data_IF_623361788870
#
_entry.id   IF_623361788870
#
_cell.length_a   1.000
_cell.length_b   1.000
_cell.length_c   1.000
_cell.angle_alpha   90.00
_cell.angle_beta   90.00
_cell.angle_gamma   90.00
#
_symmetry.space_group_name_H-M   'P 1'
#
loop_
_entity.id
_entity.type
_entity.pdbx_description
1 polymer ?
#
# COMPACT_ATOMS: atom_id res chain seq x y z
N UNK A 1 -56.64 -12.76 37.97
CA UNK A 1 -56.40 -12.56 37.21
C UNK A 1 -54.75 -12.05 36.97
N UNK A 2 -54.92 -12.60 35.93
CA UNK A 2 -53.15 -12.58 35.08
C UNK A 2 -53.08 -11.26 33.89
N UNK A 3 -51.60 -10.72 34.60
CA UNK A 3 -51.61 -9.60 33.36
C UNK A 3 -49.89 -9.47 33.10
N UNK A 4 -49.38 -10.44 31.94
CA UNK A 4 -47.98 -10.30 31.99
C UNK A 4 -47.96 -9.63 30.95
N UNK A 5 -47.00 -8.88 30.59
CA UNK A 5 -45.90 -8.46 29.56
C UNK A 5 -45.20 -7.45 30.01
N UNK A 6 -43.65 -8.27 29.36
CA UNK A 6 -43.14 -8.14 28.37
C UNK A 6 -42.37 -6.58 27.80
N UNK A 7 -41.20 -6.13 27.92
CA UNK A 7 -39.85 -6.72 27.79
C UNK A 7 -39.48 -5.80 27.15
N UNK A 8 -37.67 -5.99 27.65
CA UNK A 8 -36.41 -5.33 27.21
C UNK A 8 -36.50 -4.14 25.92
N UNK A 9 -36.55 -3.42 25.51
CA UNK A 9 -36.21 -2.24 24.87
C UNK A 9 -34.76 -1.72 25.70
N UNK A 10 -33.72 -2.87 24.82
CA UNK A 10 -32.28 -1.92 25.13
C UNK A 10 -32.21 -0.82 24.29
N UNK A 11 -32.33 0.26 24.52
CA UNK A 11 -32.02 1.41 23.31
C UNK A 11 -30.31 1.31 23.40
N UNK A 12 -29.81 0.77 22.42
CA UNK A 12 -28.23 0.68 21.86
C UNK A 12 -28.36 2.16 21.39
N UNK A 13 -28.45 3.15 22.07
CA UNK A 13 -28.26 4.55 22.09
C UNK A 13 -27.40 4.11 21.19
N UNK A 14 -27.37 5.01 19.44
CA UNK A 14 -26.24 5.01 18.41
C UNK A 14 -25.79 6.87 19.43
N UNK A 15 -24.79 6.35 20.15
CA UNK A 15 -23.51 8.10 19.82
C UNK A 15 -23.05 7.62 18.70
N UNK A 16 -23.93 9.03 18.43
CA UNK A 16 -22.82 9.94 17.62
C UNK A 16 -21.72 10.39 18.36
N UNK A 17 -20.58 9.74 18.37
CA UNK A 17 -19.37 10.45 18.59
C UNK A 17 -19.26 11.81 17.36
N UNK A 18 -20.10 12.80 18.13
CA UNK A 18 -18.97 14.27 17.09
C UNK A 18 -17.42 14.12 17.22
N UNK A 19 -16.84 13.70 16.37
CA UNK A 19 -15.86 13.49 16.24
C UNK A 19 -14.55 14.85 16.81
N UNK A 20 -14.45 14.33 17.96
CA UNK A 20 -13.59 15.65 18.39
C UNK A 20 -12.42 15.87 17.95
N UNK A 21 -11.96 17.47 17.19
CA UNK A 21 -10.71 17.38 16.60
C UNK A 21 -9.67 18.30 17.48
N UNK A 22 -8.67 17.46 17.85
CA UNK A 22 -7.40 17.96 18.45
C UNK A 22 -6.60 19.06 17.78
N UNK A 23 -5.75 19.89 18.32
CA UNK A 23 -4.60 20.26 17.68
C UNK A 23 -3.41 20.02 18.54
N UNK A 24 -2.42 20.11 17.88
CA UNK A 24 -1.07 19.52 18.35
C UNK A 24 0.03 19.73 17.45
N UNK A 25 1.00 19.59 17.77
CA UNK A 25 2.85 19.34 17.32
C UNK A 25 3.33 18.46 16.98
N UNK A 26 3.78 17.97 16.07
CA UNK A 26 4.39 17.21 15.19
C UNK A 26 5.94 17.00 15.88
N UNK A 27 5.82 16.01 17.01
CA UNK A 27 7.13 15.86 17.50
C UNK A 27 8.16 15.05 16.95
N UNK A 28 8.04 14.28 16.13
CA UNK A 28 8.86 13.60 15.36
C UNK A 28 8.48 12.64 14.08
N UNK A 29 8.66 12.69 13.28
CA UNK A 29 8.06 11.81 12.18
C UNK A 29 9.12 11.03 11.00
N UNK A 30 9.16 9.66 11.00
CA UNK A 30 10.66 8.85 10.55
C UNK A 30 9.61 8.66 8.80
N UNK A 31 10.19 9.41 8.51
CA UNK A 31 9.56 9.43 6.69
C UNK A 31 10.26 7.95 5.84
N UNK A 32 11.45 6.97 6.57
CA UNK A 32 11.83 6.06 6.13
C UNK A 32 10.58 4.85 6.76
N UNK A 33 10.50 4.71 8.14
CA UNK A 33 9.51 3.85 9.09
C UNK A 33 8.16 4.27 8.05
N UNK A 34 7.64 5.20 8.51
CA UNK A 34 5.95 5.88 8.06
C UNK A 34 5.56 6.00 9.26
N UNK A 35 6.07 6.12 10.40
CA UNK A 35 5.13 6.50 11.80
C UNK A 35 5.72 8.00 12.63
N UNK A 36 5.29 8.05 13.73
CA UNK A 36 5.45 9.04 14.33
C UNK A 36 4.97 9.71 15.53
N UNK A 37 4.95 10.90 16.11
CA UNK A 37 4.37 11.07 17.45
C UNK A 37 4.34 12.35 17.10
N UNK A 38 2.99 13.18 17.74
CA UNK A 38 2.34 14.37 17.53
C UNK A 38 2.41 14.45 19.03
N UNK A 39 2.49 15.95 19.99
CA UNK A 39 2.28 16.11 21.47
C UNK A 39 1.03 17.08 21.27
N UNK A 40 0.23 16.84 21.70
CA UNK A 40 -1.36 17.79 22.03
C UNK A 40 -1.05 19.04 22.45
N UNK A 41 -1.54 20.29 21.66
CA UNK A 41 -1.45 21.44 22.06
C UNK A 41 -2.94 21.71 23.26
N UNK A 42 -3.83 21.21 22.68
CA UNK A 42 -5.16 21.60 23.01
C UNK A 42 -5.70 21.54 24.22
N UNK A 43 -5.94 21.67 25.60
CA UNK A 43 -5.88 21.28 27.01
C UNK A 43 -7.48 20.50 27.43
N UNK A 44 -8.20 20.41 26.06
CA UNK A 44 -9.40 19.50 25.87
C UNK A 44 -8.84 17.96 25.18
N UNK A 45 -7.63 17.77 24.88
CA UNK A 45 -6.87 16.19 24.33
C UNK A 45 -7.31 15.40 25.58
N UNK A 46 -7.30 14.52 24.79
CA UNK A 46 -7.71 13.09 25.76
C UNK A 46 -6.51 12.37 26.91
N UNK A 47 -5.57 12.91 26.13
CA UNK A 47 -4.12 12.49 26.92
C UNK A 47 -3.24 14.02 27.12
N UNK A 48 -2.44 14.28 28.00
CA UNK A 48 -0.80 14.96 27.73
C UNK A 48 -0.15 13.90 27.25
N UNK A 49 -0.06 13.10 27.21
CA UNK A 49 1.13 12.00 26.54
C UNK A 49 0.95 11.86 24.80
N UNK A 50 1.96 12.31 24.28
CA UNK A 50 2.34 11.60 22.89
C UNK A 50 1.63 10.65 22.32
N UNK A 51 0.63 11.30 21.34
CA UNK A 51 -0.19 10.22 20.32
C UNK A 51 0.61 10.07 19.05
N UNK A 52 0.16 8.30 18.84
CA UNK A 52 0.60 8.01 17.96
C UNK A 52 0.08 7.84 16.71
N UNK A 53 0.93 8.57 15.89
CA UNK A 53 0.49 8.85 14.05
C UNK A 53 1.32 7.67 13.24
N UNK A 54 0.33 7.28 12.05
CA UNK A 54 1.23 6.22 11.17
C UNK A 54 0.99 7.41 10.19
N UNK A 55 1.52 6.86 8.88
CA UNK A 55 1.38 7.58 7.63
C UNK A 55 0.20 7.24 6.82
N UNK A 56 -0.36 6.53 7.26
CA UNK A 56 -1.54 6.08 6.49
C UNK A 56 -2.77 7.39 6.98
N UNK A 57 -2.84 7.84 8.47
CA UNK A 57 -3.61 8.45 8.91
C UNK A 57 -3.22 9.99 8.64
N UNK A 58 -2.40 10.27 7.67
CA UNK A 58 -2.08 11.18 7.05
C UNK A 58 -2.99 12.01 5.62
N UNK A 59 -3.80 12.54 6.43
CA UNK A 59 -4.57 13.05 4.44
C UNK A 59 -3.94 13.81 4.15
N UNK A 60 -3.25 14.07 2.46
CA UNK A 60 -2.91 14.29 1.58
C UNK A 60 -3.27 13.70 0.40
N UNK A 61 -2.71 14.84 -0.57
CA UNK A 61 -3.08 15.06 -2.14
C UNK A 61 -1.92 14.58 -2.86
N UNK A 62 -0.93 14.30 -1.89
CA UNK A 62 0.46 13.70 -2.93
C UNK A 62 0.43 12.03 -2.67
N UNK A 63 1.59 11.63 -3.51
CA UNK A 63 2.24 10.01 -3.46
C UNK A 63 2.88 9.88 -1.66
N UNK A 64 3.39 10.99 -1.17
CA UNK A 64 4.33 10.64 -0.23
C UNK A 64 3.15 11.16 0.96
N UNK A 65 3.55 10.41 1.89
CA UNK A 65 2.97 10.89 3.30
C UNK A 65 3.72 11.33 4.44
N UNK A 66 4.08 12.62 4.67
CA UNK A 66 4.85 12.91 5.81
C UNK A 66 4.23 14.52 6.23
N UNK A 67 5.03 14.52 7.52
CA UNK A 67 4.90 15.10 8.40
C UNK A 67 5.92 15.74 8.80
N UNK A 68 6.77 17.17 8.79
CA UNK A 68 7.60 18.28 8.87
C UNK A 68 7.69 17.41 10.30
N UNK A 69 8.91 17.66 11.41
CA UNK A 69 8.89 17.90 12.39
C UNK A 69 8.72 19.47 12.85
N UNK A 70 8.03 19.75 14.15
CA UNK A 70 7.81 21.12 15.18
C UNK A 70 6.24 21.73 14.02
N UNK A 71 6.05 21.07 12.77
CA UNK A 71 4.78 20.87 12.44
C UNK A 71 3.47 21.36 13.16
N UNK A 72 2.17 22.08 13.14
CA UNK A 72 1.03 22.50 13.68
C UNK A 72 -0.08 21.90 13.15
N UNK A 73 -0.56 20.79 13.31
CA UNK A 73 -1.55 19.52 12.80
C UNK A 73 -3.23 19.53 13.50
N UNK A 74 -3.86 19.78 12.93
CA UNK A 74 -5.24 19.10 13.46
C UNK A 74 -5.45 17.97 13.16
N UNK A 75 -6.02 16.51 13.86
CA UNK A 75 -6.22 15.67 14.09
C UNK A 75 -7.26 15.05 14.86
N UNK A 76 -7.98 13.60 14.63
CA UNK A 76 -8.68 13.09 15.56
C UNK A 76 -8.07 12.15 16.74
N UNK A 77 -8.73 11.87 17.53
CA UNK A 77 -8.30 10.63 18.32
C UNK A 77 -9.17 9.61 18.11
N UNK A 78 -8.19 8.14 17.72
CA UNK A 78 -9.62 7.01 18.04
C UNK A 78 -8.51 6.18 18.93
N UNK A 79 -9.13 5.71 19.78
CA UNK A 79 -9.31 4.22 20.52
C UNK A 79 -8.58 3.17 19.95
N UNK A 80 -7.35 2.22 19.93
CA UNK A 80 -7.22 1.21 19.22
C UNK A 80 -7.92 0.01 19.77
N UNK A 81 -8.53 -0.62 19.20
CA UNK A 81 -9.32 -2.10 20.13
C UNK A 81 -8.73 -2.63 20.61
N UNK A 82 -7.08 -3.37 20.19
CA UNK A 82 -6.81 -4.33 20.21
C UNK A 82 -6.01 -3.95 21.32
N UNK A 83 -5.07 -2.55 21.77
CA UNK A 83 -3.88 -2.33 22.65
C UNK A 83 -4.42 -1.40 23.10
N UNK A 84 -6.55 -0.68 23.32
CA UNK A 84 -6.40 0.39 23.93
C UNK A 84 -6.14 1.92 24.22
N UNK A 85 -4.30 1.82 23.26
CA UNK A 85 -3.64 3.20 23.02
C UNK A 85 -4.45 4.11 21.97
N UNK A 86 -4.28 4.98 22.09
CA UNK A 86 -4.56 6.37 21.26
C UNK A 86 -4.04 6.69 20.40
N UNK A 87 -4.06 6.77 18.91
CA UNK A 87 -3.66 6.84 17.81
C UNK A 87 -4.30 7.94 16.80
N UNK A 88 -3.62 9.05 16.22
CA UNK A 88 -3.85 9.86 15.35
C UNK A 88 -4.52 9.12 14.17
N UNK A 89 -5.70 9.82 14.11
CA UNK A 89 -6.12 9.50 12.46
C UNK A 89 -7.16 10.98 12.18
N UNK A 90 -7.08 10.87 10.68
CA UNK A 90 -7.63 12.05 9.61
C UNK A 90 -6.79 13.42 9.71
N UNK A 91 -5.02 13.20 9.96
CA UNK A 91 -4.36 14.07 10.27
C UNK A 91 -4.10 15.15 8.87
N UNK A 92 -4.66 16.59 9.28
CA UNK A 92 -4.52 17.57 8.27
C UNK A 92 -3.33 18.75 8.95
N UNK A 93 -3.12 20.26 7.97
CA UNK A 93 -2.90 21.00 8.56
C UNK A 93 -3.45 22.06 9.83
N UNK A 94 -3.32 22.40 10.90
CA UNK A 94 -3.79 23.52 11.72
C UNK A 94 -5.64 23.79 11.10
N UNK A 95 -5.05 24.58 9.75
CA UNK A 95 -6.08 25.11 8.96
C UNK A 95 -7.23 23.77 8.15
N UNK A 96 -7.51 22.52 8.47
CA UNK A 96 -7.80 21.67 8.18
C UNK A 96 -7.42 21.06 6.59
N UNK A 97 -6.27 22.00 5.60
CA UNK A 97 -6.44 21.29 4.59
C UNK A 97 -5.32 19.80 4.60
N UNK A 98 -5.22 19.78 3.36
CA UNK A 98 -4.53 18.24 3.63
C UNK A 98 -2.54 18.74 3.37
N UNK A 99 -1.95 17.83 3.89
CA UNK A 99 -0.37 18.24 4.03
C UNK A 99 -0.01 17.55 2.77
N UNK A 100 0.91 19.04 2.24
CA UNK A 100 1.50 18.42 0.93
C UNK A 100 2.78 18.68 1.14
N UNK A 101 3.52 17.41 1.04
CA UNK A 101 5.25 17.23 0.95
C UNK A 101 5.89 17.92 0.19
N UNK A 102 6.89 18.39 0.53
CA UNK A 102 7.82 19.58 -0.21
C UNK A 102 8.15 18.17 -1.35
N UNK A 103 8.17 18.89 -2.70
CA UNK A 103 8.41 18.45 -3.76
C UNK A 103 9.54 17.75 -3.43
N UNK A 104 9.68 15.75 -4.01
CA UNK A 104 11.05 15.66 -3.28
C UNK A 104 12.30 16.30 -4.78
N UNK A 105 13.40 16.54 -4.63
CA UNK A 105 14.43 16.83 -4.76
C UNK A 105 15.10 15.55 -5.73
N UNK A 106 14.41 15.84 -7.27
CA UNK A 106 14.83 14.36 -7.66
C UNK A 106 16.66 14.47 -7.85
N UNK A 107 17.18 13.55 -6.89
CA UNK A 107 18.48 13.79 -7.49
C UNK A 107 18.83 13.44 -8.83
N UNK A 108 19.16 13.96 -9.59
CA UNK A 108 19.35 13.73 -11.13
C UNK A 108 20.81 13.34 -10.86
N UNK A 109 20.79 12.07 -11.45
CA UNK A 109 21.69 11.19 -11.86
C UNK A 109 22.70 12.13 -12.97
N UNK A 110 23.30 13.54 -12.82
CA UNK A 110 24.02 14.48 -13.50
C UNK A 110 25.51 13.90 -12.85
N UNK A 111 25.57 12.71 -13.45
CA UNK A 111 26.98 12.02 -13.10
C UNK A 111 27.32 11.16 -13.97
N UNK A 112 27.12 10.60 -15.35
CA UNK A 112 27.40 9.96 -16.22
C UNK A 112 27.44 9.88 -17.98
N UNK A 113 27.21 11.47 -18.00
CA UNK A 113 27.37 11.87 -20.08
C UNK A 113 28.73 12.81 -20.22
N UNK A 114 29.55 12.95 -19.38
CA UNK A 114 30.56 14.31 -19.28
C UNK A 114 31.52 13.44 -19.39
N UNK A 115 31.94 12.20 -20.33
CA UNK A 115 33.58 11.74 -20.38
C UNK A 115 33.85 11.43 -21.29
N UNK A 116 32.78 11.35 -22.83
CA UNK A 116 32.53 11.27 -23.59
C UNK A 116 32.50 11.95 -25.17
N UNK A 117 33.17 13.41 -24.46
CA UNK A 117 33.63 14.32 -26.13
C UNK A 117 34.23 15.08 -25.84
N UNK A 118 35.61 14.47 -25.47
CA UNK A 118 37.18 15.10 -25.47
C UNK A 118 37.61 14.65 -26.42
N UNK A 119 38.00 14.64 -27.85
CA UNK A 119 38.57 13.46 -29.08
C UNK A 119 37.92 14.16 -29.91
N UNK A 120 38.13 15.18 -30.62
CA UNK A 120 38.93 15.19 -31.83
C UNK A 120 38.60 16.89 -32.27
N UNK A 121 39.76 17.04 -32.90
CA UNK A 121 39.42 18.55 -33.60
C UNK A 121 40.90 19.41 -33.40
N UNK A 122 41.98 19.37 -34.23
CA UNK A 122 42.78 20.06 -34.79
C UNK A 122 44.14 19.58 -34.80
N UNK A 123 45.12 19.23 -36.25
CA UNK A 123 45.80 19.70 -36.95
C UNK A 123 46.17 18.56 -37.52
N UNK A 124 46.23 18.38 -38.67
CA UNK A 124 46.28 17.95 -40.18
C UNK A 124 47.10 19.17 -40.68
N UNK A 125 47.91 19.77 -41.26
CA UNK A 125 48.71 20.08 -42.01
C UNK A 125 50.47 20.77 -42.13
N UNK A 126 50.60 19.84 -42.42
CA UNK A 126 52.55 19.90 -42.98
C UNK A 126 53.23 19.04 -43.43
N UNK A 127 53.53 19.27 -44.91
CA UNK A 127 54.32 18.20 -45.36
C UNK A 127 55.51 18.23 -45.15
N UNK A 128 56.44 16.54 -46.03
CA UNK A 128 57.59 16.63 -46.51
C UNK A 128 58.64 16.12 -45.22
N UNK A 129 59.75 15.60 -46.19
CA UNK A 129 60.50 14.93 -46.08
C UNK A 129 60.40 13.56 -44.98
N UNK A 130 61.45 12.28 -45.38
CA UNK A 130 62.51 11.58 -45.31
C UNK A 130 62.86 10.67 -44.58
N UNK A 131 62.98 9.22 -45.17
CA UNK A 131 63.95 8.32 -44.48
C UNK A 131 63.82 7.55 -43.14
N UNK A 132 64.06 6.62 -43.12
CA UNK A 132 65.22 5.43 -43.05
C UNK A 132 65.65 5.77 -41.42
N UNK A 133 66.38 4.51 -41.46
CA UNK A 133 67.11 3.83 -40.06
C UNK A 133 67.21 3.82 -38.88
N UNK A 134 67.18 2.78 -38.42
CA UNK A 134 67.96 2.01 -36.97
C UNK A 134 68.70 2.82 -36.01
N UNK A 135 67.83 2.79 -34.61
CA UNK A 135 68.83 2.94 -33.67
C UNK A 135 68.62 2.79 -32.53
N UNK A 136 68.81 2.02 -32.01
CA UNK A 136 69.38 1.22 -30.44
C UNK A 136 69.99 2.19 -29.55
N UNK A 137 68.95 2.60 -28.30
CA UNK A 137 69.51 3.24 -27.55
C UNK A 137 68.98 3.21 -25.97
N UNK A 138 69.83 2.98 -25.17
CA UNK A 138 69.32 2.94 -23.40
C UNK A 138 69.10 3.68 -22.84
N UNK A 139 67.92 3.84 -21.21
CA UNK A 139 67.80 4.28 -20.09
C UNK A 139 68.00 5.64 -20.04
N UNK A 140 66.87 6.35 -19.37
CA UNK A 140 67.20 7.05 -18.21
C UNK A 140 66.06 6.62 -17.48
N UNK A 141 66.34 6.87 -15.95
CA UNK A 141 64.99 6.42 -14.93
C UNK A 141 63.72 7.36 -14.53
N UNK A 142 62.77 7.03 -14.42
CA UNK A 142 62.22 7.59 -13.60
C UNK A 142 60.68 6.90 -12.91
N UNK A 143 60.21 7.26 -11.28
CA UNK A 143 59.64 6.41 -10.77
C UNK A 143 58.28 5.63 -10.79
N UNK A 144 58.17 4.36 -10.62
CA UNK A 144 57.07 3.61 -10.29
C UNK A 144 56.45 4.33 -9.13
N UNK A 145 55.13 4.98 -9.35
CA UNK A 145 54.33 5.03 -8.03
C UNK A 145 53.61 4.00 -8.15
N UNK A 146 53.79 2.58 -7.22
CA UNK A 146 53.34 1.91 -6.59
C UNK A 146 52.07 1.71 -6.29
N UNK A 147 50.92 1.27 -7.15
CA UNK A 147 49.68 0.58 -6.59
C UNK A 147 49.30 0.13 -5.10
N UNK A 148 49.05 1.38 -4.33
CA UNK A 148 48.98 1.39 -2.86
C UNK A 148 47.49 0.30 -2.88
N UNK A 149 47.99 -0.70 -1.99
CA UNK A 149 46.33 -1.48 -2.14
C UNK A 149 45.28 -0.59 -1.41
N UNK A 150 44.39 -0.41 -1.56
CA UNK A 150 43.21 -0.03 -0.49
C UNK A 150 42.63 -0.61 0.56
N UNK A 151 43.47 0.43 1.21
CA UNK A 151 43.15 -0.18 2.61
C UNK A 151 41.65 -0.04 3.16
N UNK A 152 41.32 -1.50 3.26
CA UNK A 152 39.63 -1.71 4.01
C UNK A 152 39.82 -1.15 5.04
N UNK A 153 38.13 -0.32 4.60
CA UNK A 153 38.23 0.52 5.91
C UNK A 153 37.23 -0.18 6.92
N UNK A 154 37.93 -1.16 7.29
CA UNK A 154 37.03 -1.29 8.38
C UNK A 154 36.11 -0.57 9.15
N UNK A 155 34.84 -0.90 9.23
CA UNK A 155 33.48 -0.21 9.73
C UNK A 155 33.33 -0.83 11.22
N UNK A 156 34.24 0.17 11.88
CA UNK A 156 34.44 -0.02 13.64
C UNK A 156 33.08 -0.32 13.89
N UNK A 157 33.14 -1.10 14.88
CA UNK A 157 32.01 -1.75 16.00
C UNK A 157 31.57 -0.71 16.59
N UNK A 158 30.76 -0.12 16.62
CA UNK A 158 30.28 1.01 18.08
C UNK A 158 28.83 1.46 17.70
N UNK A 159 27.67 0.47 17.81
CA UNK A 159 26.36 0.90 17.88
C UNK A 159 25.90 -0.18 18.64
N UNK A 160 26.12 -0.30 20.33
CA UNK A 160 25.03 -0.94 21.14
C UNK A 160 23.43 -0.96 20.61
N UNK A 161 22.85 -2.16 19.87
CA UNK A 161 21.39 -2.22 19.05
C UNK A 161 20.41 -1.28 19.96
N UNK A 162 19.80 -0.15 19.95
CA UNK A 162 18.53 -0.20 20.71
C UNK A 162 17.51 -0.95 19.74
N UNK A 163 17.64 -2.40 20.65
CA UNK A 163 16.56 -3.19 20.09
C UNK A 163 15.21 -2.90 19.54
N UNK A 164 14.92 -3.21 18.34
CA UNK A 164 13.81 -2.28 18.21
C UNK A 164 12.70 -3.51 19.10
N UNK A 165 11.51 -2.40 19.59
CA UNK A 165 10.49 -2.79 20.03
C UNK A 165 9.78 -4.44 19.66
N UNK A 166 9.73 -5.66 20.19
CA UNK A 166 9.05 -6.77 18.83
C UNK A 166 8.22 -6.03 18.48
N UNK A 167 8.09 -6.19 17.14
CA UNK A 167 6.66 -5.90 16.44
C UNK A 167 5.37 -6.45 17.11
N UNK A 168 4.74 -5.38 17.26
CA UNK A 168 2.98 -6.07 17.63
C UNK A 168 3.09 -7.18 16.86
N UNK A 169 2.68 -8.39 17.84
CA UNK A 169 2.35 -9.85 16.46
C UNK A 169 1.47 -9.37 15.75
N UNK A 170 1.68 -9.50 14.26
CA UNK A 170 0.82 -9.35 13.62
C UNK A 170 -0.68 -10.05 13.47
N UNK A 171 -1.71 -9.95 13.62
CA UNK A 171 -3.00 -10.10 13.88
C UNK A 171 -2.65 -11.32 12.68
N UNK A 172 -3.13 -12.41 12.79
CA UNK A 172 -3.27 -13.71 11.95
C UNK A 172 -4.07 -13.53 11.08
N UNK A 173 -3.86 -14.02 9.63
CA UNK A 173 -4.60 -13.48 8.45
C UNK A 173 -6.39 -14.36 8.74
N UNK A 174 -7.75 -14.00 8.66
CA UNK A 174 -8.64 -14.94 9.07
C UNK A 174 -9.19 -15.76 8.65
N UNK A 175 -8.01 -16.44 7.25
CA UNK A 175 -8.38 -17.82 6.94
C UNK A 175 -7.60 -18.94 8.17
N UNK A 176 -6.79 -18.19 9.03
CA UNK A 176 -6.07 -19.16 9.69
C UNK A 176 -7.11 -19.70 10.88
N UNK A 177 -8.37 -18.82 11.02
CA UNK A 177 -9.38 -19.93 11.88
C UNK A 177 -10.19 -20.48 11.47
N UNK A 178 -10.20 -20.72 9.98
CA UNK A 178 -11.02 -21.40 9.18
C UNK A 178 -10.57 -23.49 9.89
N UNK A 179 -11.84 -23.96 9.65
CA UNK A 179 -11.62 -25.43 9.86
C UNK A 179 -10.67 -26.24 8.64
N UNK A 180 -10.45 -27.32 9.18
CA UNK A 180 -9.36 -28.43 8.48
C UNK A 180 -9.69 -28.30 6.88
N UNK A 181 -10.58 -29.05 6.75
CA UNK A 181 -12.05 -29.24 6.00
C UNK A 181 -12.21 -28.12 4.41
N UNK A 182 -12.21 -27.06 5.24
CA UNK A 182 -12.73 -25.77 4.54
C UNK A 182 -11.75 -25.39 3.95
N UNK A 183 -10.49 -25.25 4.53
CA UNK A 183 -8.97 -24.84 3.99
C UNK A 183 -8.51 -25.62 2.96
N UNK A 184 -8.86 -27.18 3.03
CA UNK A 184 -8.64 -28.72 1.66
C UNK A 184 -9.48 -28.07 0.60
N UNK A 185 -11.12 -27.98 1.29
CA UNK A 185 -11.62 -27.82 -0.16
C UNK A 185 -11.04 -26.29 -1.10
N UNK A 186 -10.98 -25.14 -0.37
CA UNK A 186 -10.25 -23.70 -0.67
C UNK A 186 -9.20 -24.63 -1.81
N UNK A 187 -8.43 -24.99 -1.14
CA UNK A 187 -6.89 -25.46 -1.87
C UNK A 187 -7.40 -26.26 -3.12
N UNK A 188 -8.15 -27.15 -3.00
CA UNK A 188 -8.68 -28.07 -4.05
C UNK A 188 -9.08 -27.51 -5.38
N UNK A 189 -9.48 -26.38 -5.04
CA UNK A 189 -10.24 -25.42 -6.13
C UNK A 189 -9.33 -24.46 -6.35
N UNK A 190 -7.61 -24.58 -6.05
CA UNK A 190 -6.88 -23.33 -6.58
C UNK A 190 -6.75 -22.13 -5.76
N UNK A 191 -7.79 -22.15 -4.83
CA UNK A 191 -7.64 -20.67 -3.76
C UNK A 191 -6.65 -20.75 -3.05
N UNK A 192 -5.07 -19.96 -3.02
CA UNK A 192 -4.12 -19.89 -2.48
C UNK A 192 -4.28 -19.59 -1.09
N UNK A 193 -4.05 -20.34 0.31
CA UNK A 193 -4.43 -20.30 1.58
C UNK A 193 -2.77 -19.97 1.74
N UNK A 194 -2.18 -18.70 1.35
CA UNK A 194 -0.71 -18.44 1.71
C UNK A 194 -0.29 -17.33 3.05
N UNK A 195 0.52 -17.21 3.21
CA UNK A 195 1.18 -16.39 3.76
C UNK A 195 0.96 -14.80 3.43
N UNK A 196 -0.11 -14.69 2.77
CA UNK A 196 -1.07 -13.55 2.12
C UNK A 196 -1.90 -12.96 2.89
N UNK A 197 -1.96 -11.88 3.34
CA UNK A 197 -3.54 -11.55 4.40
C UNK A 197 -4.70 -11.24 3.60
N UNK A 198 -4.68 -11.62 2.35
CA UNK A 198 -5.63 -11.53 1.06
C UNK A 198 -6.06 -12.59 0.18
N UNK A 199 -7.59 -13.02 0.04
CA UNK A 199 -7.89 -13.76 -0.49
C UNK A 199 -8.86 -13.44 -1.91
N UNK A 200 -8.42 -13.46 -2.61
CA UNK A 200 -9.16 -12.64 -4.08
C UNK A 200 -10.52 -14.61 -4.44
N UNK A 201 -11.31 -14.36 -4.49
CA UNK A 201 -12.35 -15.20 -4.73
C UNK A 201 -13.29 -14.78 -6.04
N UNK A 202 -13.75 -15.53 -7.17
CA UNK A 202 -14.73 -15.30 -7.90
C UNK A 202 -16.06 -16.20 -7.45
N UNK A 203 -17.14 -15.60 -7.65
CA UNK A 203 -18.13 -16.46 -7.64
C UNK A 203 -19.27 -15.64 -8.90
N UNK A 204 -20.15 -16.98 -9.87
CA UNK A 204 -20.39 -16.47 -11.06
C UNK A 204 -19.44 -15.47 -11.29
N UNK A 205 -20.07 -14.22 -12.02
CA UNK A 205 -19.85 -12.95 -12.52
C UNK A 205 -19.35 -11.65 -11.95
N UNK A 206 -19.36 -12.24 -9.94
CA UNK A 206 -18.74 -11.31 -9.28
C UNK A 206 -17.12 -12.15 -8.84
N UNK A 207 -16.14 -10.91 -8.49
CA UNK A 207 -15.23 -10.98 -8.17
C UNK A 207 -14.99 -10.14 -6.72
N UNK A 208 -14.45 -10.58 -5.46
CA UNK A 208 -14.33 -10.70 -4.37
C UNK A 208 -12.89 -10.74 -3.73
N UNK A 209 -12.43 -9.36 -2.90
CA UNK A 209 -11.59 -9.55 -2.10
C UNK A 209 -12.47 -9.50 -1.16
N UNK A 210 -11.47 -10.17 -0.10
CA UNK A 210 -11.53 -10.76 1.23
C UNK A 210 -9.89 -10.32 2.00
N UNK A 211 -9.82 -8.79 2.41
CA UNK A 211 -8.92 -8.19 2.82
C UNK A 211 -8.65 -8.63 4.39
N UNK A 212 -7.51 -7.80 4.75
CA UNK A 212 -7.23 -7.99 6.27
C UNK A 212 -7.79 -7.06 6.99
N UNK A 213 -8.19 -7.50 8.44
CA UNK A 213 -8.96 -6.36 9.14
C UNK A 213 -10.50 -6.62 9.04
N UNK A 214 -10.85 -7.61 7.92
CA UNK A 214 -12.51 -7.62 7.50
C UNK A 214 -12.96 -6.83 6.31
N UNK A 215 -11.62 -6.26 5.65
CA UNK A 215 -11.96 -5.29 4.63
C UNK A 215 -12.48 -5.96 3.55
N UNK A 216 -13.14 -5.79 2.74
CA UNK A 216 -14.22 -6.42 1.65
C UNK A 216 -14.13 -5.23 0.35
N UNK A 217 -14.19 -5.75 -0.60
CA UNK A 217 -14.34 -4.84 -2.31
C UNK A 217 -14.48 -6.11 -3.37
N UNK A 218 -15.59 -5.67 -3.79
CA UNK A 218 -16.26 -6.55 -5.28
C UNK A 218 -16.22 -5.79 -6.25
N UNK A 219 -16.17 -6.55 -7.73
CA UNK A 219 -16.53 -5.81 -9.06
C UNK A 219 -17.04 -7.23 -9.46
N UNK A 220 -18.69 -6.63 -10.24
CA UNK A 220 -19.40 -7.45 -11.51
C UNK A 220 -19.11 -7.32 -12.40
N UNK A 221 -19.39 -8.42 -13.56
CA UNK A 221 -19.59 -8.19 -14.77
C UNK A 221 -20.61 -7.10 -15.21
N UNK A 222 -21.59 -6.94 -14.72
CA UNK A 222 -22.38 -5.94 -14.91
C UNK A 222 -21.90 -3.85 -14.61
N UNK A 223 -20.46 -4.41 -14.38
CA UNK A 223 -19.99 -2.76 -14.16
C UNK A 223 -20.35 -2.27 -12.84
N UNK A 224 -20.44 -3.44 -11.64
CA UNK A 224 -21.03 -2.47 -10.49
C UNK A 224 -19.46 -3.29 -10.04
N UNK A 225 -19.38 -1.98 -8.76
CA UNK A 225 -18.37 -2.31 -7.63
C UNK A 225 -19.21 -2.13 -5.88
N UNK A 226 -18.46 -2.63 -5.00
CA UNK A 226 -18.66 -2.96 -4.20
C UNK A 226 -17.96 -2.72 -3.12
N UNK A 227 -17.94 -1.93 -1.68
CA UNK A 227 -16.78 -1.59 -0.79
C UNK A 227 -18.16 -1.85 0.17
N UNK A 228 -17.07 -2.66 1.45
CA UNK A 228 -17.62 -3.17 2.74
C UNK A 228 -16.73 -3.46 3.61
N UNK A 229 -17.16 -4.27 4.55
CA UNK A 229 -16.68 -5.09 5.66
C UNK A 229 -17.13 -6.55 5.33
N UNK A 230 -16.41 -7.46 6.07
CA UNK A 230 -16.92 -9.15 6.01
C UNK A 230 -16.35 -9.76 7.50
N UNK A 231 -17.03 -10.65 8.01
CA UNK A 231 -17.02 -12.15 8.64
C UNK A 231 -17.13 -13.35 8.09
N UNK A 232 -16.64 -13.87 9.02
CA UNK A 232 -15.86 -15.49 8.36
C UNK A 232 -16.00 -15.81 9.31
N UNK A 233 -17.06 -16.94 9.68
CA UNK A 233 -17.01 -18.23 10.95
C UNK A 233 -15.54 -18.92 10.37
N UNK A 234 -15.62 -20.30 11.71
CA UNK A 234 -14.67 -21.17 11.10
C UNK A 234 -15.02 -22.04 10.01
N UNK A 235 -16.20 -22.50 9.69
CA UNK A 235 -16.48 -23.17 8.43
C UNK A 235 -16.56 -22.75 6.83
N UNK A 236 -16.46 -21.36 7.02
CA UNK A 236 -15.77 -21.22 5.56
C UNK A 236 -17.16 -19.98 5.40
N UNK A 237 -18.27 -19.75 5.95
CA UNK A 237 -18.93 -18.81 5.85
C UNK A 237 -19.38 -17.28 5.80
N UNK A 238 -19.31 -16.45 4.53
CA UNK A 238 -18.60 -15.31 4.86
C UNK A 238 -20.23 -14.17 4.67
N UNK A 239 -19.86 -13.57 5.45
CA UNK A 239 -21.57 -12.50 5.24
C UNK A 239 -20.63 -10.76 5.24
N UNK A 240 -21.36 -10.34 4.39
CA UNK A 240 -21.11 -8.61 3.66
C UNK A 240 -21.62 -8.27 4.65
N UNK A 241 -21.04 -6.49 4.49
CA UNK A 241 -21.66 -5.46 5.14
C UNK A 241 -21.14 -4.41 4.65
N UNK A 242 -21.76 -4.23 3.02
CA UNK A 242 -21.33 -3.30 2.00
C UNK A 242 -21.86 -1.48 2.62
N UNK A 243 -20.99 -1.06 2.02
CA UNK A 243 -20.84 0.33 2.68
C UNK A 243 -20.97 1.79 1.60
N UNK A 244 -20.28 1.07 0.17
CA UNK A 244 -20.27 1.68 -0.74
C UNK A 244 -20.59 0.98 -2.27
N UNK A 245 -21.26 1.80 -2.88
CA UNK A 245 -21.35 0.76 -4.34
C UNK A 245 -21.58 1.79 -5.70
N UNK A 246 -21.17 1.35 -6.65
CA UNK A 246 -20.69 1.90 -7.63
C UNK A 246 -21.05 1.22 -9.07
N UNK A 247 -21.94 2.12 -9.94
CA UNK A 247 -22.43 1.60 -11.32
C UNK A 247 -21.96 2.29 -12.38
N UNK A 248 -22.05 1.58 -13.24
CA UNK A 248 -21.42 2.62 -14.48
C UNK A 248 -22.76 2.57 -15.84
N UNK A 249 -23.59 3.77 -15.44
CA UNK A 249 -24.83 3.70 -16.07
C UNK A 249 -24.94 4.93 -17.09
N UNK A 250 -25.54 4.76 -18.16
CA UNK A 250 -25.75 6.29 -18.94
C UNK A 250 -24.35 6.97 -19.39
N UNK A 251 -23.05 5.86 -19.85
CA UNK A 251 -21.47 6.96 -20.11
C UNK A 251 -21.00 7.30 -18.72
N UNK A 252 -21.40 6.91 -17.55
CA UNK A 252 -21.09 7.50 -16.04
C UNK A 252 -21.37 6.59 -15.00
N UNK A 253 -19.94 6.84 -13.93
CA UNK A 253 -20.04 6.60 -12.83
C UNK A 253 -20.41 6.59 -11.92
N UNK A 254 -21.65 6.13 -11.61
CA UNK A 254 -22.81 6.63 -10.27
C UNK A 254 -22.95 5.65 -8.77
N UNK A 255 -23.13 6.58 -7.91
CA UNK A 255 -23.40 5.59 -6.86
C UNK A 255 -24.74 4.90 -7.23
N UNK A 256 -24.20 3.68 -6.72
CA UNK A 256 -25.28 2.44 -6.75
C UNK A 256 -25.61 2.05 -5.60
N UNK A 257 -26.43 1.36 -5.44
CA UNK A 257 -26.91 0.55 -4.01
C UNK A 257 -26.06 -0.56 -3.56
N UNK A 258 -25.77 0.08 -2.19
CA UNK A 258 -24.96 -1.54 -1.28
C UNK A 258 -25.73 -2.45 -1.11
N UNK A 259 -26.85 -2.52 -0.99
CA UNK A 259 -28.12 -3.57 -0.80
C UNK A 259 -28.15 -4.43 -1.78
N UNK A 260 -28.00 -3.98 -2.86
CA UNK A 260 -27.90 -4.77 -4.15
C UNK A 260 -26.89 -6.15 -4.24
N UNK A 261 -25.81 -5.78 -3.46
CA UNK A 261 -24.33 -6.94 -3.87
C UNK A 261 -24.81 -8.01 -2.95
N UNK A 262 -23.86 -8.89 -3.12
CA UNK A 262 -23.36 -10.40 -2.51
C UNK A 262 -23.64 -10.66 -0.97
N UNK A 263 -24.55 -10.54 -0.79
CA UNK A 263 -24.77 -10.38 1.13
C UNK A 263 -23.99 -11.47 1.77
N UNK A 264 -24.04 -13.04 0.98
CA UNK A 264 -23.16 -13.89 2.05
C UNK A 264 -23.03 -14.63 0.63
N UNK A 265 -21.57 -15.62 1.46
CA UNK A 265 -21.09 -16.55 0.54
C UNK A 265 -20.51 -17.91 1.37
N UNK A 266 -20.40 -18.69 1.03
CA UNK A 266 -19.75 -20.00 1.42
C UNK A 266 -18.47 -20.33 0.77
N UNK A 267 -17.05 -19.91 1.25
CA UNK A 267 -15.72 -20.43 0.80
C UNK A 267 -15.74 -22.27 0.53
N UNK A 268 -16.30 -23.06 1.29
CA UNK A 268 -16.36 -24.21 0.35
C UNK A 268 -17.45 -24.80 -0.13
N UNK A 269 -18.29 -23.96 -1.02
CA UNK A 269 -19.00 -23.94 -1.75
C UNK A 269 -18.67 -24.20 -3.27
N UNK A 270 -19.27 -24.84 -4.09
CA UNK A 270 -18.81 -25.41 -5.38
C UNK A 270 -18.49 -24.15 -6.52
N UNK A 271 -19.80 -22.86 -6.29
CA UNK A 271 -19.72 -22.03 -7.47
C UNK A 271 -18.27 -20.65 -6.60
N UNK A 272 -18.04 -20.50 -5.67
CA UNK A 272 -16.79 -20.29 -4.88
C UNK A 272 -15.29 -20.84 -5.34
N UNK A 273 -14.86 -20.20 -6.55
CA UNK A 273 -13.47 -20.33 -7.14
C UNK A 273 -12.51 -18.99 -7.04
N UNK A 274 -11.43 -19.60 -7.71
CA UNK A 274 -10.36 -18.36 -7.87
C UNK A 274 -10.55 -17.48 -8.73
N UNK A 275 -10.28 -16.32 -8.83
CA UNK A 275 -9.85 -15.31 -9.73
C UNK A 275 -9.21 -15.65 -10.63
N UNK A 276 -9.09 -15.58 -12.13
CA UNK A 276 -8.43 -16.35 -12.93
C UNK A 276 -7.30 -15.43 -13.57
N UNK A 277 -5.79 -15.60 -13.86
CA UNK A 277 -5.04 -14.56 -14.00
C UNK A 277 -5.27 -13.97 -14.93
N UNK A 278 -5.66 -13.93 -16.25
CA UNK A 278 -6.03 -13.44 -17.11
C UNK A 278 -7.61 -12.66 -17.18
N UNK A 279 -7.89 -12.53 -15.64
CA UNK A 279 -9.37 -11.54 -15.43
C UNK A 279 -8.71 -10.09 -15.09
N UNK A 280 -8.75 -9.18 -16.45
CA UNK A 280 -8.61 -7.65 -16.12
C UNK A 280 -10.33 -7.17 -16.03
N UNK A 281 -10.02 -5.31 -15.69
CA UNK A 281 -11.32 -4.96 -15.65
C UNK A 281 -11.86 -5.07 -17.44
N UNK A 282 -11.39 -4.71 -18.24
CA UNK A 282 -11.50 -5.31 -19.43
C UNK A 282 -12.38 -6.36 -20.43
N UNK A 283 -11.53 -7.67 -19.31
CA UNK A 283 -12.03 -8.69 -19.29
C UNK A 283 -13.61 -9.06 -19.05
N UNK A 284 -13.56 -8.33 -17.56
CA UNK A 284 -15.01 -8.75 -16.83
C UNK A 284 -16.20 -7.55 -17.53
N UNK A 285 -15.90 -6.68 -17.80
CA UNK A 285 -17.17 -5.66 -18.61
C UNK A 285 -16.77 -5.30 -19.39
N UNK A 286 -16.16 -5.25 -20.70
CA UNK A 286 -15.45 -4.99 -21.68
C UNK A 286 -14.59 -3.54 -21.71
N UNK A 287 -13.73 -3.27 -23.03
CA UNK A 287 -12.79 -2.24 -23.10
C UNK A 287 -13.53 -0.74 -23.06
N UNK A 288 -14.74 -0.69 -23.62
CA UNK A 288 -16.07 0.60 -23.23
C UNK A 288 -15.67 1.45 -22.12
N UNK A 289 -15.87 0.64 -21.01
CA UNK A 289 -16.27 1.51 -19.58
C UNK A 289 -14.65 1.66 -18.99
N UNK A 290 -14.63 2.90 -19.04
CA UNK A 290 -13.43 3.50 -18.66
C UNK A 290 -13.06 3.04 -16.93
N UNK A 291 -11.78 3.13 -16.31
CA UNK A 291 -11.46 3.05 -15.03
C UNK A 291 -12.46 3.72 -14.18
N UNK A 292 -12.85 3.50 -12.83
CA UNK A 292 -13.48 4.44 -11.92
C UNK A 292 -12.89 4.96 -10.92
N UNK A 293 -11.50 5.65 -11.49
CA UNK A 293 -10.61 6.23 -10.48
C UNK A 293 -11.28 7.19 -9.87
N UNK A 294 -11.80 8.52 -11.00
CA UNK A 294 -12.16 9.18 -10.04
C UNK A 294 -13.75 9.79 -9.22
N UNK A 295 -14.56 8.77 -9.88
CA UNK A 295 -15.70 7.92 -8.89
C UNK A 295 -15.23 7.08 -7.62
N UNK A 296 -13.95 6.66 -7.70
CA UNK A 296 -13.36 6.74 -6.19
C UNK A 296 -13.23 6.96 -5.14
N UNK A 297 -12.22 8.56 -6.13
CA UNK A 297 -12.14 9.40 -5.09
C UNK A 297 -13.75 10.38 -4.59
N UNK A 298 -14.23 10.87 -5.87
CA UNK A 298 -15.55 11.37 -5.62
C UNK A 298 -16.48 10.71 -4.29
N UNK A 299 -16.43 9.38 -4.20
CA UNK A 299 -17.21 8.67 -3.14
C UNK A 299 -16.37 7.87 -2.43
N UNK A 300 -15.49 8.60 -1.86
CA UNK A 300 -14.29 8.21 -1.02
C UNK A 300 -14.35 6.55 -0.86
N UNK A 301 -14.17 5.81 -1.82
CA UNK A 301 -13.80 4.98 -1.91
C UNK A 301 -12.11 4.50 -0.94
N UNK A 302 -11.82 3.45 -0.17
CA UNK A 302 -10.86 2.77 0.10
C UNK A 302 -9.85 2.46 -0.66
N UNK A 303 -10.69 1.33 -1.64
CA UNK A 303 -10.22 1.19 -3.18
C UNK A 303 -9.94 2.03 -3.95
N UNK A 304 -8.33 1.73 -4.47
CA UNK A 304 -7.96 2.61 -5.63
C UNK A 304 -7.93 2.37 -6.83
N UNK A 305 -8.42 0.55 -7.21
CA UNK A 305 -8.38 0.17 -8.31
C UNK A 305 -9.23 -1.19 -8.51
N UNK A 306 -9.73 -1.13 -9.47
CA UNK A 306 -10.92 -2.78 -9.41
C UNK A 306 -10.45 -3.64 -8.57
N UNK A 307 -11.08 -4.23 -8.09
CA UNK A 307 -10.62 -5.67 -7.41
C UNK A 307 -10.33 -6.48 -8.09
N UNK A 308 -9.28 -7.37 -8.89
CA UNK A 308 -8.80 -8.10 -9.20
C UNK A 308 -7.48 -8.54 -9.15
N UNK A 309 -7.17 -9.99 -8.99
CA UNK A 309 -5.90 -10.53 -8.77
C UNK A 309 -4.54 -9.95 -9.76
N UNK A 310 -4.12 -8.97 -9.86
CA UNK A 310 -3.16 -7.74 -10.26
C UNK A 310 -1.72 -8.00 -9.74
N UNK A 311 -1.38 -8.94 -9.09
CA UNK A 311 0.07 -9.16 -8.42
C UNK A 311 0.50 -10.47 -9.37
N UNK A 312 -0.25 -11.12 -10.13
CA UNK A 312 0.71 -12.59 -10.36
C UNK A 312 1.54 -12.25 -11.42
N UNK A 313 1.75 -11.04 -12.44
CA UNK A 313 2.58 -10.39 -13.05
C UNK A 313 3.78 -10.06 -12.49
N UNK A 314 4.15 -10.26 -11.04
CA UNK A 314 5.55 -10.25 -11.15
C UNK A 314 6.61 -11.32 -10.10
N UNK A 315 6.48 -12.61 -10.80
CA UNK A 315 7.68 -13.41 -11.02
C UNK A 315 7.79 -14.61 -11.61
N UNK A 316 6.97 -14.12 -13.36
CA UNK A 316 7.57 -15.41 -14.36
C UNK A 316 8.66 -14.57 -15.07
N UNK A 317 9.98 -15.31 -14.42
CA UNK A 317 11.12 -16.04 -16.02
C UNK A 317 10.03 -16.41 -16.64
N UNK A 318 10.24 -15.99 -17.72
CA UNK A 318 9.58 -16.84 -18.96
C UNK A 318 10.24 -17.94 -18.55
N UNK A 319 10.57 -19.45 -18.98
CA UNK A 319 11.02 -20.40 -19.82
C UNK A 319 11.63 -19.88 -21.06
N UNK A 320 12.99 -20.07 -20.88
CA UNK A 320 13.76 -20.05 -22.47
C UNK A 320 13.47 -21.34 -23.01
N UNK A 321 12.30 -21.43 -23.59
CA UNK A 321 12.40 -22.19 -24.69
C UNK A 321 13.19 -22.46 -25.67
N UNK A 322 14.38 -23.04 -25.19
CA UNK A 322 15.16 -23.35 -26.41
C UNK A 322 15.14 -24.50 -26.53
N UNK A 323 14.80 -25.39 -27.99
CA UNK A 323 14.59 -25.86 -28.36
C UNK A 323 15.02 -26.08 -30.21
N UNK A 324 16.07 -26.59 -30.55
CA UNK A 324 16.25 -26.14 -31.88
C UNK A 324 15.44 -27.70 -32.93
#
# INVERSE_FOLDING_TARGET
>A
SSFVWSGRSCLYCVQRVEQMKYQGTVKWFSNKKGFGFIAPTSDDAPTKDEIFVHQTAIVTNGAYRTLAEDAEVQFEVEKEADTGKLKAVNVTNKDGTPIVPPPRERRRRAHKEDKKAEGNGAKEEAADAAKASSGDEKKEDKPKKTRQPRKNRGKDKGKEGEEKPPRAPKEPPFHAALEEDVKKKMEEKGLELGKRTTVDVAVGDTRIKLGQGGYAGCALASAVLGEGTYTCDAKGNVTFKWVRSLEYKDNAWKTGDPASLISTISLADASVGPVKPEETPETLWGKDIPEPQEAFEANKFDMRRVVLSHHQMRRGRAPANGEK
#
